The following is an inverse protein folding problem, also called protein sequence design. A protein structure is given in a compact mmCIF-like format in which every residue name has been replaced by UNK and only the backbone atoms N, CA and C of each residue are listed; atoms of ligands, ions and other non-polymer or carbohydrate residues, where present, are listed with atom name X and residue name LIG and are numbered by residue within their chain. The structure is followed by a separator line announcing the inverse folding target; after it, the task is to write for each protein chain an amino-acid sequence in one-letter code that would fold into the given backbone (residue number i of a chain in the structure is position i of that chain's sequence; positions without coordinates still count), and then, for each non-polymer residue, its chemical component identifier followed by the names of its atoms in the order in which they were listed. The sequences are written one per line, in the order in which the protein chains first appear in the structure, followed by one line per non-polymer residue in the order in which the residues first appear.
data_IF_274449940603
#
_entry.id   IF_274449940603
#
_cell.length_a   1.000
_cell.length_b   1.000
_cell.length_c   1.000
_cell.angle_alpha   90.00
_cell.angle_beta   90.00
_cell.angle_gamma   90.00
#
_symmetry.space_group_name_H-M   'P 1'
#
loop_
_entity.id
_entity.type
_entity.pdbx_description
1 polymer ?
#
# COMPACT_ATOMS: atom_id res chain seq x y z
N UNK A 1 49.10 3.81 -40.02
CA UNK A 1 48.54 2.99 -39.80
C UNK A 1 48.09 2.51 -38.09
N UNK A 2 49.40 2.06 -37.23
CA UNK A 2 48.73 1.31 -36.35
C UNK A 2 48.33 2.19 -35.29
N UNK A 3 48.47 4.31 -35.23
CA UNK A 3 47.56 4.97 -34.82
C UNK A 3 46.19 5.01 -35.10
N UNK A 4 46.10 4.67 -35.82
CA UNK A 4 44.64 4.82 -36.72
C UNK A 4 43.54 3.57 -36.36
N UNK A 5 44.43 2.65 -35.96
CA UNK A 5 43.77 1.42 -35.44
C UNK A 5 43.43 1.41 -33.87
N UNK A 6 44.33 1.90 -33.49
CA UNK A 6 43.89 1.99 -32.00
C UNK A 6 42.94 3.34 -31.62
N UNK A 7 42.75 4.32 -32.21
CA UNK A 7 41.61 4.92 -32.19
C UNK A 7 40.48 4.91 -32.84
N UNK A 8 40.44 4.04 -33.41
CA UNK A 8 38.77 3.24 -33.84
C UNK A 8 38.57 2.02 -32.74
N UNK A 9 39.68 1.19 -32.33
CA UNK A 9 39.46 0.46 -31.31
C UNK A 9 39.08 0.88 -29.92
N UNK A 10 39.87 2.52 -29.41
CA UNK A 10 39.27 3.20 -28.37
C UNK A 10 37.65 3.48 -28.45
N UNK A 11 37.57 3.77 -29.67
CA UNK A 11 35.72 5.05 -30.06
C UNK A 11 34.79 3.79 -29.93
N UNK A 12 35.43 2.45 -30.49
CA UNK A 12 34.25 1.14 -30.59
C UNK A 12 34.10 0.96 -29.11
N UNK A 13 35.17 0.58 -27.98
CA UNK A 13 35.20 0.51 -26.69
C UNK A 13 34.17 1.25 -26.15
N UNK A 14 34.19 2.71 -26.53
CA UNK A 14 33.75 3.77 -25.63
C UNK A 14 32.18 3.83 -26.15
N UNK A 15 31.72 3.16 -27.54
CA UNK A 15 30.45 3.17 -27.82
C UNK A 15 30.23 1.93 -26.86
N UNK A 16 30.63 0.72 -26.84
CA UNK A 16 30.00 -0.89 -26.06
C UNK A 16 29.56 0.42 -24.77
N UNK A 17 30.43 0.79 -24.14
CA UNK A 17 30.39 1.28 -22.83
C UNK A 17 29.30 1.49 -22.66
N UNK A 18 28.77 3.20 -23.49
CA UNK A 18 27.80 4.07 -23.52
C UNK A 18 26.57 3.10 -23.81
N UNK A 19 26.58 2.39 -24.72
CA UNK A 19 25.55 1.78 -24.96
C UNK A 19 25.26 0.47 -23.48
N UNK A 20 25.82 0.28 -23.26
CA UNK A 20 25.86 -1.24 -21.72
C UNK A 20 25.04 -0.15 -21.03
N UNK A 21 25.83 1.02 -20.53
CA UNK A 21 25.39 2.47 -19.39
C UNK A 21 23.38 2.89 -20.08
N UNK A 22 23.53 3.11 -21.41
CA UNK A 22 22.20 3.07 -21.46
C UNK A 22 21.27 2.14 -21.49
N UNK A 23 21.29 0.94 -22.05
CA UNK A 23 20.48 -0.04 -21.63
C UNK A 23 19.89 -0.19 -20.00
N UNK A 24 21.47 -0.10 -19.57
CA UNK A 24 21.09 -0.27 -17.71
C UNK A 24 19.98 1.10 -17.23
N UNK A 25 20.53 2.18 -17.54
CA UNK A 25 19.47 3.14 -17.60
C UNK A 25 17.73 2.91 -17.67
N UNK A 26 17.87 2.53 -19.12
CA UNK A 26 16.35 1.96 -19.33
C UNK A 26 15.55 0.60 -18.92
N UNK A 27 16.65 -0.18 -18.63
CA UNK A 27 15.67 -1.12 -17.86
C UNK A 27 15.49 -0.79 -16.43
N UNK A 28 16.98 0.31 -15.70
CA UNK A 28 15.87 0.72 -14.50
C UNK A 28 15.14 1.74 -14.14
N UNK A 29 14.83 2.43 -15.56
CA UNK A 29 13.84 3.37 -15.41
C UNK A 29 12.86 2.73 -16.06
N UNK A 30 12.41 2.00 -16.55
CA UNK A 30 11.56 0.59 -17.25
C UNK A 30 10.95 0.45 -16.04
N UNK A 31 11.97 -0.42 -14.95
CA UNK A 31 11.58 -1.12 -13.51
C UNK A 31 10.88 0.16 -13.00
N UNK A 32 11.89 1.39 -12.78
CA UNK A 32 11.08 2.20 -12.08
C UNK A 32 9.65 2.55 -12.18
N UNK A 33 9.52 2.69 -13.81
CA UNK A 33 7.81 2.61 -13.95
C UNK A 33 6.67 2.06 -13.93
N UNK A 34 7.22 0.71 -14.14
CA UNK A 34 6.31 -0.53 -14.17
C UNK A 34 5.87 -0.08 -12.64
N UNK A 35 6.65 -0.32 -11.32
CA UNK A 35 6.56 -0.32 -10.00
C UNK A 35 6.45 1.05 -9.76
N UNK A 36 6.29 2.14 -10.22
CA UNK A 36 5.42 3.32 -10.10
C UNK A 36 4.35 3.58 -10.98
N UNK A 37 3.89 3.20 -12.00
CA UNK A 37 2.95 2.91 -12.24
C UNK A 37 1.26 2.33 -11.69
N UNK A 38 1.67 1.42 -10.95
CA UNK A 38 -0.15 0.33 -10.55
C UNK A 38 -0.14 0.87 -9.21
N UNK A 39 0.54 2.28 -9.01
CA UNK A 39 0.08 2.31 -7.55
C UNK A 39 -0.38 3.89 -7.04
N UNK A 40 -1.49 4.17 -6.52
CA UNK A 40 -1.82 5.69 -5.88
C UNK A 40 -1.07 5.64 -5.18
N UNK A 41 -0.42 7.19 -4.97
CA UNK A 41 0.18 7.76 -3.82
C UNK A 41 -0.85 7.84 -2.75
N UNK A 42 -0.60 6.28 -1.67
CA UNK A 42 -1.43 6.33 -0.50
C UNK A 42 -0.65 6.79 0.55
N UNK A 43 -1.03 7.41 1.59
CA UNK A 43 -0.38 7.65 2.73
C UNK A 43 -0.71 7.27 3.92
N UNK A 44 0.37 6.90 4.76
CA UNK A 44 0.37 5.64 5.84
C UNK A 44 0.63 6.39 7.18
N UNK A 45 0.07 6.17 7.78
CA UNK A 45 0.43 6.68 9.43
C UNK A 45 0.12 5.55 10.55
N UNK A 46 1.38 5.68 11.49
CA UNK A 46 1.44 4.35 12.50
C UNK A 46 0.69 5.53 13.78
N UNK A 47 -0.38 4.61 14.52
CA UNK A 47 -0.65 5.54 16.06
C UNK A 47 0.00 4.47 17.23
N UNK A 48 0.25 5.24 18.40
CA UNK A 48 0.18 6.56 19.13
C UNK A 48 0.97 7.29 17.68
N UNK A 49 0.61 8.37 17.68
CA UNK A 49 1.93 9.44 16.96
C UNK A 49 1.53 10.55 17.19
N UNK A 50 2.09 11.66 18.07
CA UNK A 50 2.17 12.91 18.87
C UNK A 50 1.57 13.61 17.38
N UNK A 51 0.54 14.30 17.13
CA UNK A 51 -0.09 15.29 16.38
C UNK A 51 0.91 16.01 15.41
N UNK A 52 1.08 15.80 14.23
CA UNK A 52 1.98 16.22 13.20
C UNK A 52 2.66 16.11 12.78
N UNK A 53 3.64 14.65 13.19
CA UNK A 53 4.52 13.54 12.49
C UNK A 53 4.01 12.36 11.69
N UNK A 54 4.64 11.70 11.13
CA UNK A 54 4.47 12.40 9.26
C UNK A 54 3.45 11.06 8.59
N UNK A 55 2.87 11.61 7.92
CA UNK A 55 2.34 11.12 6.94
C UNK A 55 3.04 10.44 5.66
N UNK A 56 3.58 9.20 5.76
CA UNK A 56 4.00 8.67 4.66
C UNK A 56 3.41 8.27 3.39
N UNK A 57 4.02 8.86 2.58
CA UNK A 57 3.84 8.75 1.00
C UNK A 57 4.70 7.36 1.02
N UNK A 58 3.27 6.09 0.37
CA UNK A 58 3.54 5.20 -0.51
C UNK A 58 2.82 4.69 -1.67
N UNK A 59 3.18 3.58 -2.42
CA UNK A 59 2.15 3.13 -3.28
C UNK A 59 1.44 1.62 -2.36
N UNK A 60 0.55 1.12 -2.53
CA UNK A 60 -0.15 0.09 -2.36
C UNK A 60 -0.67 -1.00 -3.81
N UNK A 61 -0.86 -1.85 -3.01
CA UNK A 61 -0.96 -3.14 -4.24
C UNK A 61 -1.46 -4.50 -3.28
N UNK A 62 -2.64 -4.76 -4.17
CA UNK A 62 -3.59 -5.37 -3.66
C UNK A 62 -2.96 -7.17 -4.45
N UNK A 63 -2.67 -7.87 -3.36
CA UNK A 63 -2.26 -9.52 -3.81
C UNK A 63 -3.22 -10.47 -3.06
N UNK A 64 -4.27 -11.17 -3.45
CA UNK A 64 -5.28 -11.57 -3.13
C UNK A 64 -5.50 -11.32 -1.83
N UNK A 65 -5.22 -11.91 -0.44
CA UNK A 65 -5.94 -11.77 0.87
C UNK A 65 -4.50 -10.59 1.20
N UNK A 66 -3.85 -10.30 0.81
CA UNK A 66 -2.35 -9.02 0.94
C UNK A 66 -2.75 -7.98 0.92
N UNK A 67 -2.56 -7.15 1.14
CA UNK A 67 -2.51 -5.52 0.82
C UNK A 67 -0.79 -5.16 1.06
N UNK A 68 -0.12 -4.75 0.24
CA UNK A 68 1.57 -4.60 -0.30
C UNK A 68 1.94 -3.37 -0.22
N UNK A 69 1.60 -3.11 0.85
CA UNK A 69 2.33 -1.34 1.29
C UNK A 69 4.18 -0.74 0.91
N UNK A 70 4.06 -0.07 -0.03
CA UNK A 70 5.95 0.32 -0.28
C UNK A 70 6.06 1.41 -0.16
N UNK A 71 6.96 1.87 0.54
CA UNK A 71 7.26 3.68 0.38
C UNK A 71 7.99 3.75 -1.06
N UNK A 72 7.67 5.30 -0.67
CA UNK A 72 7.99 6.12 -1.81
C UNK A 72 9.72 6.59 -2.22
N UNK A 73 10.11 6.54 -0.54
CA UNK A 73 11.76 6.40 -0.90
C UNK A 73 12.57 5.30 -0.88
N UNK A 74 11.55 4.44 -0.65
CA UNK A 74 11.97 2.40 -0.55
C UNK A 74 12.54 2.21 -2.24
N UNK A 75 13.77 2.22 -2.44
CA UNK A 75 14.19 2.03 -3.86
C UNK A 75 14.37 -0.02 -3.85
N UNK A 76 13.87 -0.62 -2.38
CA UNK A 76 13.49 -2.22 -2.56
C UNK A 76 12.56 -2.67 -2.86
N UNK A 77 12.37 -3.83 -4.16
CA UNK A 77 11.61 -4.30 -4.46
C UNK A 77 10.82 -4.90 -3.17
N UNK A 78 10.59 -4.73 -2.33
CA UNK A 78 10.05 -5.75 -0.84
C UNK A 78 9.33 -4.98 -0.39
N UNK A 79 7.71 -5.19 -0.28
CA UNK A 79 6.94 -4.49 0.63
C UNK A 79 7.47 -3.84 1.94
N UNK A 80 7.23 -2.80 2.33
CA UNK A 80 7.55 -2.28 3.81
C UNK A 80 6.58 -2.40 4.44
N UNK A 81 5.47 -3.24 4.21
CA UNK A 81 4.51 -3.53 5.17
C UNK A 81 3.28 -4.11 4.27
N UNK A 82 3.34 -5.41 4.99
CA UNK A 82 2.31 -6.56 4.52
C UNK A 82 0.76 -6.73 5.33
N UNK A 83 -0.03 -6.28 4.66
CA UNK A 83 -1.49 -6.21 5.74
C UNK A 83 -2.42 -7.69 5.04
N UNK A 84 -2.68 -8.53 6.35
CA UNK A 84 -3.55 -9.63 5.58
C UNK A 84 -4.24 -9.22 5.94
N UNK A 85 -6.05 -9.65 5.18
CA UNK A 85 -6.97 -9.81 5.21
C UNK A 85 -7.54 -9.86 6.66
N UNK A 86 -7.33 -10.94 6.72
CA UNK A 86 -8.21 -11.80 8.23
C UNK A 86 -7.66 -11.10 9.28
N UNK A 87 -6.37 -9.87 9.09
CA UNK A 87 -5.77 -9.62 10.73
C UNK A 87 -6.32 -7.68 10.74
N UNK A 88 -7.17 -7.63 9.77
CA UNK A 88 -7.46 -6.30 10.22
C UNK A 88 -8.97 -5.67 10.72
N UNK A 89 -8.48 -5.16 11.85
CA UNK A 89 -10.04 -4.79 12.26
C UNK A 89 -9.98 -3.14 11.78
N UNK A 90 -11.47 -3.39 10.91
CA UNK A 90 -11.83 -1.86 10.31
C UNK A 90 -12.39 -1.31 11.35
N UNK A 91 -11.84 0.14 11.22
CA UNK A 91 -12.27 1.11 12.86
C UNK A 91 -13.41 2.51 12.31
N UNK A 92 -13.35 1.96 10.65
CA UNK A 92 -14.39 2.94 9.81
C UNK A 92 -12.99 4.21 8.88
N UNK A 93 -14.13 5.39 8.60
CA UNK A 93 -13.50 6.11 7.69
C UNK A 93 -13.32 7.73 8.74
N UNK A 94 -12.74 9.14 8.40
CA UNK A 94 -13.27 10.23 8.63
C UNK A 94 -12.16 11.12 7.23
N UNK A 95 -13.20 12.44 7.36
CA UNK A 95 -12.64 12.81 6.27
C UNK A 95 -11.40 13.65 6.70
N UNK A 96 -9.70 13.92 5.84
CA UNK A 96 -8.90 15.03 6.40
C UNK A 96 -9.44 16.56 6.85
N UNK A 97 -8.30 16.67 8.45
CA UNK A 97 -8.58 17.82 8.91
C UNK A 97 -8.21 18.25 7.73
N UNK A 98 -8.42 19.93 8.56
CA UNK A 98 -8.05 21.07 7.25
C UNK A 98 -6.34 21.53 7.51
N UNK A 99 -5.59 21.15 8.65
CA UNK A 99 -4.38 21.04 8.35
C UNK A 99 -3.70 20.26 7.96
N UNK A 100 -4.30 18.96 7.01
CA UNK A 100 -3.92 17.68 6.42
C UNK A 100 -4.16 17.47 5.03
N UNK A 101 -4.90 18.97 4.63
CA UNK A 101 -5.67 18.66 3.09
C UNK A 101 -4.56 19.06 2.41
N UNK A 102 -3.66 20.21 2.73
CA UNK A 102 -2.37 20.65 1.69
C UNK A 102 -1.51 19.95 1.63
N UNK A 103 -0.94 18.87 2.60
CA UNK A 103 -0.46 17.73 2.85
C UNK A 103 -0.74 16.55 1.56
N UNK A 104 -2.19 16.29 1.27
CA UNK A 104 -3.09 15.15 0.94
C UNK A 104 -3.71 15.50 -0.74
N UNK A 105 -3.94 14.84 -1.40
CA UNK A 105 -4.70 14.81 -2.78
C UNK A 105 -5.95 15.50 -2.32
N UNK A 106 -6.45 16.22 -2.99
CA UNK A 106 -7.96 17.02 -2.92
C UNK A 106 -8.80 15.95 -2.75
N UNK A 107 -9.97 16.17 -1.55
CA UNK A 107 -10.66 14.92 -1.78
C UNK A 107 -10.48 13.61 -1.20
N UNK A 108 -9.23 13.26 -0.92
CA UNK A 108 -9.24 11.89 0.10
C UNK A 108 -10.00 11.78 1.01
N UNK A 109 -9.92 10.39 1.74
CA UNK A 109 -10.56 9.77 2.52
C UNK A 109 -9.88 9.11 3.67
N UNK A 110 -9.68 9.32 5.01
CA UNK A 110 -8.68 8.41 5.52
C UNK A 110 -9.73 7.18 6.52
N UNK A 111 -8.67 6.10 6.11
CA UNK A 111 -9.48 5.03 7.01
C UNK A 111 -7.92 4.65 7.94
N UNK A 112 -8.82 4.55 9.46
CA UNK A 112 -8.54 3.64 10.55
C UNK A 112 -8.94 2.28 10.44
N UNK A 113 -7.17 1.75 10.53
CA UNK A 113 -7.52 0.26 10.27
C UNK A 113 -6.31 -0.32 11.87
N UNK A 114 -6.79 -1.41 12.41
CA UNK A 114 -5.88 -1.96 13.82
C UNK A 114 -6.05 -3.58 12.90
N UNK A 115 -4.12 -3.43 13.05
CA UNK A 115 -3.59 -4.86 12.19
C UNK A 115 -2.70 -5.16 13.66
N UNK A 116 -3.01 -6.33 13.92
CA UNK A 116 -2.08 -7.03 14.90
C UNK A 116 -1.98 -6.41 16.09
N UNK A 117 -3.00 -5.97 16.38
CA UNK A 117 -2.90 -4.44 17.39
C UNK A 117 -2.31 -3.20 17.05
N UNK A 118 -1.67 -3.21 16.25
CA UNK A 118 -0.91 -2.11 15.94
C UNK A 118 -2.13 -0.80 15.40
N UNK A 119 -2.37 0.51 15.53
CA UNK A 119 -3.58 1.21 14.56
C UNK A 119 -2.44 1.90 13.52
N UNK A 120 -3.36 2.03 12.66
CA UNK A 120 -2.94 2.60 11.22
C UNK A 120 -3.94 3.90 10.68
N UNK A 121 -3.79 4.62 10.01
CA UNK A 121 -4.52 5.63 9.34
C UNK A 121 -3.78 5.78 7.65
N UNK A 122 -5.01 5.56 7.02
CA UNK A 122 -4.37 5.42 5.62
C UNK A 122 -5.54 6.23 4.98
N UNK A 123 -4.93 7.26 4.28
CA UNK A 123 -5.72 8.15 3.51
C UNK A 123 -5.05 7.63 2.07
N UNK A 124 -6.69 7.73 1.34
CA UNK A 124 -6.82 7.38 -0.08
C UNK A 124 -7.65 8.42 -0.93
N UNK A 125 -7.22 8.41 -2.18
CA UNK A 125 -8.49 8.95 -3.12
C UNK A 125 -9.99 7.83 -3.20
N UNK A 126 -10.98 8.74 -3.72
CA UNK A 126 -11.89 7.92 -3.43
C UNK A 126 -12.17 6.76 -4.48
N UNK A 127 -11.44 6.41 -5.76
CA UNK A 127 -11.45 5.19 -6.65
C UNK A 127 -10.52 4.24 -5.61
N UNK A 128 -9.29 4.67 -4.51
CA UNK A 128 -8.63 3.53 -3.76
C UNK A 128 -9.52 3.18 -2.62
N UNK A 129 -10.05 4.18 -1.79
CA UNK A 129 -11.49 4.45 -0.72
C UNK A 129 -12.00 2.61 -1.20
N UNK A 130 -12.62 2.66 -2.57
CA UNK A 130 -13.73 1.93 -2.47
C UNK A 130 -13.39 0.75 -3.02
N UNK A 131 -11.67 0.53 -3.40
CA UNK A 131 -11.03 -0.44 -3.65
C UNK A 131 -10.79 -1.11 -2.37
N UNK A 132 -10.44 -0.44 -1.28
CA UNK A 132 -9.79 -0.48 0.02
C UNK A 132 -11.49 -1.44 1.28
N UNK A 133 -12.13 -0.80 0.89
CA UNK A 133 -13.65 -1.23 1.47
C UNK A 133 -13.86 -2.15 0.51
N UNK A 134 -14.20 -2.42 -0.62
CA UNK A 134 -14.59 -3.89 -1.24
C UNK A 134 -13.75 -4.96 -1.15
N UNK A 135 -12.44 -4.77 -0.55
CA UNK A 135 -11.41 -5.65 -0.44
C UNK A 135 -11.32 -6.40 1.21
N UNK A 136 -11.85 -5.39 1.69
CA UNK A 136 -11.98 -6.31 3.44
C UNK A 136 -13.66 -6.53 3.75
N UNK A 137 -14.31 -5.82 2.96
CA UNK A 137 -15.56 -6.85 3.02
C UNK A 137 -15.72 -8.32 2.20
N UNK A 138 -14.78 -8.17 1.35
CA UNK A 138 -15.05 -9.43 0.76
C UNK A 138 -14.33 -10.39 1.37
N UNK A 139 -14.01 -10.46 2.66
CA UNK A 139 -13.88 -11.41 3.86
C UNK A 139 -13.28 -10.66 4.73
N UNK A 140 -14.63 -10.91 5.70
CA UNK A 140 -14.13 -9.87 7.22
C UNK A 140 -13.28 -10.57 8.10
N UNK A 141 -12.68 -10.17 8.99
CA UNK A 141 -11.64 -10.48 9.78
C UNK A 141 -12.00 -11.57 10.99
N UNK A 142 -11.35 -12.85 11.23
CA UNK A 142 -11.79 -13.73 12.31
C UNK A 142 -12.01 -13.05 13.27
N UNK A 143 -11.85 -11.94 13.98
CA UNK A 143 -12.39 -11.27 15.10
C UNK A 143 -13.78 -11.14 14.98
N UNK A 144 -14.36 -10.48 13.65
CA UNK A 144 -15.63 -10.18 13.39
C UNK A 144 -16.13 -11.26 13.01
N UNK A 145 -15.61 -12.15 12.23
CA UNK A 145 -16.70 -13.91 12.24
C UNK A 145 -16.79 -14.58 13.61
N UNK A 146 -15.75 -14.34 14.48
CA UNK A 146 -16.00 -14.88 15.89
C UNK A 146 -17.13 -14.24 16.75
N UNK A 147 -17.33 -12.85 16.39
CA UNK A 147 -18.47 -12.14 17.42
C UNK A 147 -19.92 -12.50 16.78
N UNK A 148 -20.06 -12.36 15.02
CA UNK A 148 -21.17 -12.59 14.77
C UNK A 148 -21.52 -14.08 15.31
N UNK A 149 -20.82 -15.31 15.10
CA UNK A 149 -21.41 -16.87 15.46
C UNK A 149 -21.97 -16.50 16.78
N UNK A 150 -21.42 -15.82 17.76
CA UNK A 150 -21.51 -16.02 19.70
C UNK A 150 -22.89 -15.25 19.20
N UNK A 151 -23.35 -14.16 18.55
CA UNK A 151 -24.31 -13.35 18.82
C UNK A 151 -25.48 -14.07 18.37
N UNK A 152 -25.30 -14.92 16.92
CA UNK A 152 -26.07 -15.83 16.38
C UNK A 152 -26.69 -17.10 17.34
N UNK A 153 -25.55 -17.50 18.24
CA UNK A 153 -25.34 -18.61 19.10
C UNK A 153 -26.21 -18.22 20.67
N UNK A 154 -26.29 -16.89 20.61
CA UNK A 154 -27.30 -16.18 21.89
C UNK A 154 -28.63 -15.97 21.42
N UNK A 155 -28.70 -15.48 20.21
CA UNK A 155 -30.38 -15.49 19.63
C UNK A 155 -31.10 -16.80 19.84
N UNK A 156 -30.50 -17.47 18.56
CA UNK A 156 -31.26 -19.05 19.00
C UNK A 156 -31.25 -19.50 20.68
N UNK A 157 -30.69 -19.54 21.03
CA UNK A 157 -31.08 -19.90 22.73
C UNK A 157 -31.66 -19.02 23.68
N UNK A 158 -31.85 -17.77 23.42
CA UNK A 158 -33.02 -17.07 23.85
C UNK A 158 -34.52 -17.32 23.11
N UNK A 159 -34.25 -17.93 21.95
CA UNK A 159 -35.77 -17.90 21.10
C UNK A 159 -35.91 -19.03 21.75
N UNK A 160 -35.38 -20.28 21.55
CA UNK A 160 -35.62 -21.50 22.36
C UNK A 160 -36.33 -21.60 23.57
N UNK A 161 -35.80 -20.88 24.26
CA UNK A 161 -35.87 -20.40 26.07
C UNK A 161 -37.17 -19.84 26.46
N UNK A 162 -37.69 -19.06 25.51
CA UNK A 162 -39.53 -17.75 25.03
C UNK A 162 -40.15 -19.26 24.43
N UNK A 163 -40.01 -20.25 24.16
CA UNK A 163 -40.95 -21.23 23.32
C UNK A 163 -41.30 -22.44 24.02
N UNK A 164 -41.05 -21.97 25.56
CA UNK A 164 -40.89 -23.31 26.76
C UNK A 164 -40.85 -23.01 27.45
#
# INVERSE_FOLDING_TARGET
MVVTDVERMMSVVLWIILVVIVLVMLLAAWRFLVVRSEGSAVVIRRLPADTGRRWRHGSMRYRGETLEYFKLRSLVPKADLIINRQDVDYMGSRELDPSEIRLLADGATVHSLKVRGVRYEIALDNAYSMGLVSWLESAPSRRLERMDHTILQNKIDRSKRRDR
#
